data_IF_651826854453
#
_entry.id   IF_651826854453
#
_cell.length_a   1.000
_cell.length_b   1.000
_cell.length_c   1.000
_cell.angle_alpha   90.00
_cell.angle_beta   90.00
_cell.angle_gamma   90.00
#
_symmetry.space_group_name_H-M   'P 1'
#
loop_
_entity.id
_entity.type
_entity.pdbx_description
1 polymer ?
#
# COMPACT_ATOMS: atom_id res chain seq x y z
N UNK A 1 -28.93 5.92 14.65
CA UNK A 1 -27.54 5.99 15.12
C UNK A 1 -26.77 5.31 14.89
N UNK A 2 -25.55 5.85 14.00
CA UNK A 2 -24.71 4.49 13.60
C UNK A 2 -23.98 4.14 14.54
N UNK A 3 -23.90 2.91 14.75
CA UNK A 3 -22.99 1.91 15.64
C UNK A 3 -21.79 1.38 15.03
N UNK A 4 -20.44 2.33 15.53
CA UNK A 4 -18.89 1.74 15.55
C UNK A 4 -18.73 1.22 16.28
N UNK A 5 -18.47 -0.31 16.43
CA UNK A 5 -17.81 -0.54 17.20
C UNK A 5 -16.38 -0.63 17.77
N UNK A 6 -16.13 -1.02 18.78
CA UNK A 6 -14.14 -0.84 18.93
C UNK A 6 -13.40 -1.51 18.37
N UNK A 7 -12.76 -1.88 17.06
CA UNK A 7 -12.04 -2.66 16.78
C UNK A 7 -11.09 -3.91 17.33
N UNK A 8 -11.01 -4.84 17.62
CA UNK A 8 -10.58 -5.61 18.27
C UNK A 8 -8.89 -6.37 18.35
N UNK A 9 -8.62 -5.50 17.28
CA UNK A 9 -7.14 -5.74 16.33
C UNK A 9 -6.19 -4.75 17.39
N UNK A 10 -5.46 -5.12 17.81
CA UNK A 10 -4.43 -4.34 18.97
C UNK A 10 -3.55 -3.35 17.96
N UNK A 11 -3.72 -3.92 16.61
CA UNK A 11 -2.04 -2.95 15.73
C UNK A 11 -3.18 -2.49 14.28
N UNK A 12 -2.88 -1.07 14.05
CA UNK A 12 -3.36 -1.00 12.59
C UNK A 12 -2.40 -1.73 11.61
N UNK A 13 -2.61 -2.46 10.63
CA UNK A 13 -2.03 -3.01 9.63
C UNK A 13 -2.52 -2.55 8.49
N UNK A 14 -1.41 -2.39 7.33
CA UNK A 14 -1.18 -2.12 6.36
C UNK A 14 -1.16 -3.28 5.78
N UNK A 15 -2.15 -4.07 4.89
CA UNK A 15 -2.04 -5.61 3.82
C UNK A 15 -0.82 -5.32 2.58
N UNK A 16 -0.60 -6.22 2.32
CA UNK A 16 0.95 -6.43 1.61
C UNK A 16 0.49 -7.38 0.78
N UNK A 17 0.51 -6.84 -0.72
CA UNK A 17 0.41 -8.33 -1.81
C UNK A 17 1.99 -8.65 -2.17
N UNK A 18 2.00 -9.89 -2.01
CA UNK A 18 3.22 -10.87 -2.37
C UNK A 18 3.43 -10.43 -3.68
N UNK A 19 4.51 -9.84 -4.09
CA UNK A 19 4.35 -10.21 -5.94
C UNK A 19 5.41 -10.82 -6.53
N UNK A 20 5.61 -11.97 -7.75
CA UNK A 20 6.32 -12.88 -7.92
C UNK A 20 7.60 -11.95 -8.75
N UNK A 21 8.57 -12.79 -8.91
CA UNK A 21 9.92 -11.90 -9.43
C UNK A 21 11.30 -11.84 -8.65
N UNK A 22 12.07 -11.52 -8.87
CA UNK A 22 13.62 -10.87 -8.01
C UNK A 22 13.44 -9.74 -8.37
N UNK A 23 14.57 -8.76 -6.77
CA UNK A 23 14.46 -7.47 -6.96
C UNK A 23 15.54 -7.43 -7.54
N UNK A 24 15.73 -6.47 -8.75
CA UNK A 24 16.51 -5.61 -9.53
C UNK A 24 18.12 -5.57 -9.22
N UNK A 25 17.68 -4.42 -7.96
CA UNK A 25 18.98 -4.12 -7.01
C UNK A 25 20.03 -5.65 -6.06
N UNK A 26 19.06 -6.45 -5.75
CA UNK A 26 19.74 -7.58 -4.67
C UNK A 26 19.32 -8.55 -4.81
N UNK A 27 18.24 -9.30 -6.23
CA UNK A 27 18.16 -10.51 -6.50
C UNK A 27 17.55 -10.98 -5.56
N UNK A 28 16.93 -11.03 -4.44
CA UNK A 28 15.98 -10.69 -3.62
C UNK A 28 14.26 -11.69 -4.49
N UNK A 29 14.04 -12.77 -3.94
CA UNK A 29 12.19 -12.81 -4.26
C UNK A 29 11.70 -12.51 -3.46
N UNK A 30 11.54 -10.85 -2.70
CA UNK A 30 10.95 -11.13 -1.28
C UNK A 30 10.23 -9.51 -2.53
N UNK A 31 9.46 -9.34 -3.49
CA UNK A 31 8.49 -8.02 -3.46
C UNK A 31 7.56 -8.17 -3.12
N UNK A 32 7.08 -6.99 -2.72
CA UNK A 32 5.17 -6.77 -2.25
C UNK A 32 4.97 -5.49 -2.62
N UNK A 33 3.91 -5.81 -3.19
CA UNK A 33 3.11 -4.27 -3.31
C UNK A 33 1.92 -3.66 -2.35
N UNK A 34 2.09 -2.49 -2.10
CA UNK A 34 1.01 -1.71 -1.35
C UNK A 34 1.23 -0.51 -1.57
N UNK A 35 -0.30 0.29 -0.91
CA UNK A 35 -0.29 2.01 -0.53
C UNK A 35 1.19 2.72 -0.03
N UNK A 36 1.74 3.55 -0.07
CA UNK A 36 2.57 4.41 0.59
C UNK A 36 2.04 5.77 0.44
N UNK A 37 2.16 6.67 1.90
CA UNK A 37 1.97 7.91 1.44
C UNK A 37 3.37 8.68 1.79
N UNK A 38 3.68 9.49 0.40
CA UNK A 38 5.12 10.43 0.06
C UNK A 38 4.72 11.59 -0.07
N UNK A 39 6.20 12.24 -0.30
CA UNK A 39 5.80 14.24 -0.70
C UNK A 39 4.79 14.11 -1.88
N UNK A 40 4.65 13.29 -2.76
CA UNK A 40 4.05 13.03 -3.88
C UNK A 40 2.51 12.94 -3.99
N UNK A 41 2.18 12.57 -2.70
CA UNK A 41 0.54 12.21 -1.92
C UNK A 41 1.08 10.58 -2.10
N UNK A 42 -0.25 10.28 -2.25
CA UNK A 42 -0.38 8.47 -2.68
C UNK A 42 0.16 7.67 -3.63
N UNK A 43 0.72 6.55 -3.27
CA UNK A 43 1.39 6.03 -4.47
C UNK A 43 0.88 4.11 -4.20
N UNK A 44 0.74 3.46 -4.91
CA UNK A 44 1.27 2.21 -5.09
C UNK A 44 2.29 2.05 -5.50
N UNK A 45 3.04 1.27 -4.66
CA UNK A 45 4.16 0.70 -5.26
C UNK A 45 4.90 -0.73 -5.52
N UNK A 46 5.87 -1.01 -5.71
CA UNK A 46 6.05 -2.95 -5.62
C UNK A 46 7.56 -2.37 -5.20
N UNK A 47 7.95 -2.90 -3.87
CA UNK A 47 8.94 -2.89 -3.17
C UNK A 47 9.41 -4.38 -2.85
N UNK A 48 11.36 -4.20 -2.69
CA UNK A 48 12.18 -5.37 -1.88
C UNK A 48 11.59 -4.99 -0.52
N UNK A 49 11.08 -6.15 -0.13
CA UNK A 49 10.99 -5.95 1.63
C UNK A 49 12.60 -6.25 2.47
N UNK A 50 13.78 -6.99 1.45
CA UNK A 50 14.90 -6.73 2.03
C UNK A 50 15.76 -5.58 1.74
N UNK A 51 15.95 -5.03 0.85
CA UNK A 51 16.77 -3.97 0.27
C UNK A 51 16.05 -2.85 0.00
N UNK A 52 14.56 -2.45 0.07
CA UNK A 52 13.96 -1.50 -0.02
C UNK A 52 14.00 -0.89 -1.39
N UNK A 53 14.08 -1.31 -2.44
CA UNK A 53 14.38 -0.95 -3.90
C UNK A 53 13.30 -1.12 -4.46
N UNK A 54 12.77 0.15 -4.88
CA UNK A 54 11.17 0.41 -5.51
C UNK A 54 11.35 -0.18 -6.89
N UNK A 55 10.73 -0.99 -6.91
CA UNK A 55 10.51 -1.76 -8.69
C UNK A 55 10.05 -0.93 -9.96
N UNK A 56 8.45 -0.31 -8.73
CA UNK A 56 7.64 0.32 -9.53
C UNK A 56 7.12 1.22 -8.84
N UNK A 57 6.48 2.41 -9.36
CA UNK A 57 5.86 3.65 -8.43
C UNK A 57 4.43 4.01 -9.07
N UNK A 58 3.45 3.98 -9.02
CA UNK A 58 2.45 4.34 -9.69
C UNK A 58 1.33 5.66 -8.71
N UNK A 59 1.36 6.64 -9.30
CA UNK A 59 0.14 7.56 -8.25
C UNK A 59 -1.33 6.55 -8.14
N UNK A 60 -1.66 6.79 -6.76
CA UNK A 60 -3.00 6.17 -6.85
C UNK A 60 -4.27 7.14 -5.97
N UNK A 61 -4.45 6.68 -5.16
CA UNK A 61 -5.88 7.64 -4.88
C UNK A 61 -5.42 8.70 -4.42
N UNK A 62 -6.46 10.06 -4.68
CA UNK A 62 -6.33 11.11 -4.17
C UNK A 62 -5.79 10.99 -2.42
N UNK A 63 -7.05 10.23 -1.52
CA UNK A 63 -7.39 9.70 -0.33
C UNK A 63 -7.07 8.96 0.28
N UNK A 64 -6.30 8.04 -0.36
CA UNK A 64 -5.70 6.57 -0.31
C UNK A 64 -6.52 5.84 0.10
N UNK A 65 -6.80 5.55 0.93
CA UNK A 65 -8.35 4.40 1.64
C UNK A 65 -9.83 4.85 1.92
N UNK A 66 -9.15 6.20 1.22
CA UNK A 66 -10.59 6.93 1.88
C UNK A 66 -11.50 7.59 0.14
N UNK A 67 -12.77 6.86 0.57
CA UNK A 67 -13.46 7.19 -0.77
C UNK A 67 -14.59 7.74 -0.47
N UNK A 68 -14.70 8.93 -1.51
CA UNK A 68 -15.84 9.69 -1.19
C UNK A 68 -16.96 9.65 -1.54
N UNK A 69 -18.35 8.94 -0.97
CA UNK A 69 -19.86 8.59 -1.54
C UNK A 69 -20.25 9.47 -2.59
N UNK A 70 -20.11 11.33 -2.65
CA UNK A 70 -20.59 11.99 -3.19
C UNK A 70 -19.63 11.67 -4.70
N UNK A 71 -18.79 10.85 -4.78
CA UNK A 71 -17.78 11.07 -5.89
C UNK A 71 -18.33 9.29 -6.75
N UNK A 72 -19.19 8.78 -6.29
CA UNK A 72 -19.91 7.35 -6.71
C UNK A 72 -21.41 7.60 -7.88
N UNK A 73 -21.04 9.22 -8.69
CA UNK A 73 -22.01 9.27 -9.33
C UNK A 73 -21.79 8.74 -10.70
#
# INVERSE_FOLDING_TARGET
>A
MSHYPRPETLTISQERESVEGACTACGAARLSRYPVLSEGGWFLVVRCADCLNCEEREPWRLLGHVELLSGQL
#
